data_IF_100485444489
#
_entry.id   IF_100485444489
#
_cell.length_a   1.000
_cell.length_b   1.000
_cell.length_c   1.000
_cell.angle_alpha   90.00
_cell.angle_beta   90.00
_cell.angle_gamma   90.00
#
_symmetry.space_group_name_H-M   'P 1'
#
loop_
_entity.id
_entity.type
_entity.pdbx_description
1 polymer ?
#
# COMPACT_ATOMS: atom_id res chain seq x y z
N UNK A 1 1.05 -6.09 -2.94
CA UNK A 1 1.32 -6.88 -4.18
C UNK A 1 2.82 -6.41 -4.37
N UNK A 2 3.20 -7.12 -5.06
CA UNK A 2 4.75 -6.90 -6.04
C UNK A 2 4.77 -5.63 -6.42
N UNK A 3 5.93 -4.79 -5.83
CA UNK A 3 6.13 -3.74 -6.69
C UNK A 3 5.26 -2.36 -5.91
N UNK A 4 4.23 -2.40 -5.06
CA UNK A 4 3.47 -1.50 -3.96
C UNK A 4 3.91 -1.69 -2.78
N UNK A 5 4.89 -0.80 -2.59
CA UNK A 5 5.23 -1.36 -0.82
C UNK A 5 4.32 -0.29 -0.25
N UNK A 6 4.23 -0.38 1.42
CA UNK A 6 3.65 0.46 2.34
C UNK A 6 4.45 1.31 2.49
N UNK A 7 4.63 2.89 2.42
CA UNK A 7 5.88 3.63 3.16
C UNK A 7 4.73 4.56 4.26
N UNK A 8 5.73 5.49 5.57
CA UNK A 8 5.23 6.02 6.24
C UNK A 8 5.52 7.12 5.59
N UNK A 9 4.77 8.17 6.33
CA UNK A 9 5.21 9.51 6.52
C UNK A 9 6.72 10.02 7.06
N UNK A 10 7.31 10.40 7.09
CA UNK A 10 8.36 11.02 8.30
C UNK A 10 7.69 12.26 8.70
N UNK A 11 6.87 13.17 8.75
CA UNK A 11 6.62 13.91 9.89
C UNK A 11 5.33 13.83 10.66
N UNK A 12 4.23 12.98 9.63
CA UNK A 12 2.87 12.70 10.26
C UNK A 12 2.60 10.90 9.75
N UNK A 13 1.43 10.99 11.35
CA UNK A 13 1.63 9.51 11.28
C UNK A 13 0.62 8.96 10.32
N UNK A 14 0.77 9.20 9.03
CA UNK A 14 0.27 9.32 7.73
C UNK A 14 1.12 7.66 6.82
N UNK A 15 0.13 6.66 6.86
CA UNK A 15 0.71 5.51 5.67
C UNK A 15 -0.36 5.26 4.35
N UNK A 16 0.82 5.08 3.39
CA UNK A 16 0.39 4.88 2.17
C UNK A 16 0.67 3.83 1.36
N UNK A 17 -0.25 3.61 0.59
CA UNK A 17 -0.02 2.35 -0.54
C UNK A 17 0.01 3.08 -1.46
N UNK A 18 0.64 3.88 -2.48
CA UNK A 18 0.51 4.43 -3.81
C UNK A 18 0.56 3.57 -4.82
N UNK A 19 -0.17 2.58 -5.58
CA UNK A 19 -0.30 1.95 -6.88
C UNK A 19 -0.44 3.00 -7.98
N UNK A 20 0.41 2.73 -9.10
CA UNK A 20 0.57 2.97 -10.75
C UNK A 20 -0.45 2.56 -11.34
N UNK A 21 -0.88 2.91 -12.26
CA UNK A 21 -2.26 2.27 -12.72
C UNK A 21 -2.01 1.22 -13.08
N UNK A 22 -1.07 0.25 -13.78
CA UNK A 22 -1.12 -1.22 -13.96
C UNK A 22 -0.23 -2.12 -13.35
N UNK A 23 0.10 -1.92 -11.74
CA UNK A 23 0.37 -2.60 -10.29
C UNK A 23 -0.80 -3.29 -9.71
N UNK A 24 -0.26 -4.27 -8.82
CA UNK A 24 -1.14 -5.03 -8.19
C UNK A 24 -2.10 -6.15 -9.26
N UNK A 25 -3.20 -6.83 -8.55
CA UNK A 25 -4.46 -7.32 -9.02
C UNK A 25 -5.72 -7.22 -8.68
N UNK A 26 -6.70 -7.58 -9.06
CA UNK A 26 -8.67 -7.63 -8.48
C UNK A 26 -7.98 -7.54 -6.59
N UNK A 27 -7.40 -7.70 -6.15
CA UNK A 27 -7.86 -8.39 -4.81
C UNK A 27 -6.81 -7.20 -4.13
N UNK A 28 -6.11 -6.28 -4.75
CA UNK A 28 -5.28 -5.06 -4.57
C UNK A 28 -5.72 -4.56 -2.90
N UNK A 29 -6.58 -4.06 -2.62
CA UNK A 29 -6.96 -2.73 -1.86
C UNK A 29 -7.37 -3.60 -1.14
N UNK A 30 -8.17 -4.71 -1.13
CA UNK A 30 -8.33 -5.54 -0.36
C UNK A 30 -7.07 -6.04 0.80
N UNK A 31 -6.47 -6.11 0.34
CA UNK A 31 -4.68 -6.66 0.38
C UNK A 31 -4.17 -5.80 1.57
N UNK A 32 -4.31 -4.48 1.26
CA UNK A 32 -3.68 -3.38 1.15
C UNK A 32 -3.81 -3.13 2.51
N UNK A 33 -5.41 -3.25 2.62
CA UNK A 33 -5.89 -2.98 4.36
C UNK A 33 -5.55 -3.75 4.83
N UNK A 34 -5.27 -5.32 4.93
CA UNK A 34 -4.87 -6.50 5.70
C UNK A 34 -3.74 -6.31 6.13
N UNK A 35 -3.21 -6.26 4.82
CA UNK A 35 -0.96 -6.47 5.20
C UNK A 35 -0.24 -5.18 5.58
N UNK A 36 -1.37 -4.66 6.20
CA UNK A 36 -0.32 -2.98 7.11
C UNK A 36 0.14 -3.57 8.09
N UNK A 37 1.66 -3.57 7.76
CA UNK A 37 2.77 -3.66 8.79
C UNK A 37 2.54 -2.80 10.36
N UNK A 38 1.83 -3.38 11.32
CA UNK A 38 1.85 -3.20 12.49
C UNK A 38 3.24 -1.81 12.91
#
# INVERSE_FOLDING_TARGET
SPGVPWVRDTDQPLSLALKSGNFGDENFFARAQTEFPQ
#
